data_IF_888369742540
#
_entry.id   IF_888369742540
#
_cell.length_a   1.000
_cell.length_b   1.000
_cell.length_c   1.000
_cell.angle_alpha   90.00
_cell.angle_beta   90.00
_cell.angle_gamma   90.00
#
_symmetry.space_group_name_H-M   'P 1'
#
loop_
_entity.id
_entity.type
_entity.pdbx_description
1 polymer ?
#
# COMPACT_ATOMS: atom_id res chain seq x y z
N UNK A 1 7.04 4.50 -20.59
CA UNK A 1 5.95 4.11 -20.18
C UNK A 1 4.60 4.08 -20.12
N UNK A 2 3.89 3.14 -20.42
CA UNK A 2 2.47 3.46 -20.24
C UNK A 2 1.93 4.20 -19.43
N UNK A 3 1.24 4.47 -19.47
CA UNK A 3 0.19 5.76 -18.86
C UNK A 3 -1.34 5.16 -18.41
N UNK A 4 -2.10 5.05 -17.50
CA UNK A 4 -3.36 4.63 -17.07
C UNK A 4 -4.04 6.01 -16.50
N UNK A 5 -5.09 6.08 -16.86
CA UNK A 5 -6.04 7.45 -16.41
C UNK A 5 -6.84 7.01 -15.21
N UNK A 6 -6.58 7.68 -14.22
CA UNK A 6 -7.92 7.26 -13.08
C UNK A 6 -8.44 8.30 -12.69
N UNK A 7 -10.06 8.26 -12.32
CA UNK A 7 -11.08 9.69 -11.15
C UNK A 7 -10.67 9.48 -10.23
N UNK A 8 -10.75 10.16 -9.03
CA UNK A 8 -10.66 9.99 -8.03
C UNK A 8 -11.64 11.26 -6.97
N UNK A 9 -12.56 10.57 -6.18
CA UNK A 9 -13.30 11.40 -5.50
C UNK A 9 -12.35 12.54 -4.44
N UNK A 10 -12.30 13.24 -4.17
CA UNK A 10 -11.55 13.64 -2.88
C UNK A 10 -11.83 15.07 -2.22
N UNK A 11 -11.76 15.30 -0.88
CA UNK A 11 -12.32 16.06 -0.46
C UNK A 11 -12.00 17.59 -0.86
N UNK A 12 -12.60 18.29 -0.96
CA UNK A 12 -13.04 19.78 -1.24
C UNK A 12 -11.66 20.69 -1.02
N UNK A 13 -11.40 20.88 0.84
CA UNK A 13 -10.30 21.20 1.51
C UNK A 13 -8.96 20.96 0.60
N UNK A 14 -9.22 18.98 0.83
CA UNK A 14 -7.79 18.74 0.06
C UNK A 14 -7.29 19.19 -1.62
N UNK A 15 -8.36 19.33 -1.91
CA UNK A 15 -8.24 19.68 -3.73
C UNK A 15 -7.91 21.07 -3.71
N UNK A 16 -8.16 21.83 -2.92
CA UNK A 16 -7.70 23.36 -2.34
C UNK A 16 -5.97 23.58 -2.27
N UNK A 17 -6.02 22.52 -1.58
CA UNK A 17 -4.15 22.34 -0.95
C UNK A 17 -3.57 21.91 -1.84
N UNK A 18 -3.87 20.94 -3.18
CA UNK A 18 -2.84 20.70 -4.00
C UNK A 18 -3.26 22.07 -5.17
N UNK A 19 -3.92 22.33 -4.90
CA UNK A 19 -4.28 23.73 -6.34
C UNK A 19 -3.19 24.71 -5.97
N UNK A 20 -3.30 25.13 -4.36
CA UNK A 20 -2.72 26.31 -4.13
C UNK A 20 -1.15 25.97 -4.30
N UNK A 21 -0.78 24.34 -4.03
CA UNK A 21 0.71 24.06 -4.10
C UNK A 21 1.14 24.28 -5.59
N UNK A 22 0.58 23.69 -6.60
CA UNK A 22 0.52 23.69 -7.93
C UNK A 22 1.16 25.20 -8.50
N UNK A 23 -0.05 25.90 -8.12
CA UNK A 23 0.22 27.08 -8.37
C UNK A 23 1.63 28.21 -8.15
N UNK A 24 2.34 27.86 -6.63
CA UNK A 24 3.02 28.44 -5.82
C UNK A 24 4.42 27.84 -6.64
N UNK A 25 4.25 26.55 -7.23
CA UNK A 25 5.63 26.13 -7.56
C UNK A 25 5.47 25.61 -9.29
N UNK A 26 5.16 26.18 -9.83
CA UNK A 26 4.56 25.98 -11.31
C UNK A 26 4.35 24.86 -11.74
N UNK A 27 3.89 23.91 -11.10
CA UNK A 27 4.09 22.15 -11.66
C UNK A 27 2.21 22.03 -11.58
N UNK A 28 1.16 21.35 -12.02
CA UNK A 28 0.49 20.40 -12.32
C UNK A 28 -0.23 19.85 -10.85
N UNK A 29 -1.42 20.22 -10.51
CA UNK A 29 -2.09 19.64 -9.43
C UNK A 29 -2.01 17.67 -9.63
N UNK A 30 -1.86 17.28 -10.67
CA UNK A 30 -1.81 15.94 -10.96
C UNK A 30 -0.65 15.44 -10.80
N UNK A 31 0.42 16.24 -11.24
CA UNK A 31 2.10 15.99 -10.66
C UNK A 31 2.20 15.59 -8.97
N UNK A 32 1.43 16.82 -8.30
CA UNK A 32 1.78 16.16 -6.97
C UNK A 32 0.48 15.21 -6.35
N UNK A 33 -0.45 14.78 -7.06
CA UNK A 33 -1.25 13.53 -6.77
C UNK A 33 -0.69 12.37 -7.17
N UNK A 34 0.04 12.29 -7.85
CA UNK A 34 0.85 10.91 -8.49
C UNK A 34 1.90 10.75 -7.48
N UNK A 35 2.56 12.03 -7.16
CA UNK A 35 3.50 11.76 -6.59
C UNK A 35 3.49 10.82 -5.14
N UNK A 36 2.48 11.70 -4.93
CA UNK A 36 1.85 11.21 -3.54
C UNK A 36 0.77 10.16 -3.35
N UNK A 37 0.58 9.51 -4.39
CA UNK A 37 -0.24 8.17 -4.27
C UNK A 37 1.21 7.03 -4.57
N UNK A 38 2.61 7.30 -5.69
CA UNK A 38 3.14 6.70 -5.92
C UNK A 38 4.34 6.92 -4.50
N UNK A 39 4.27 7.72 -3.35
CA UNK A 39 5.10 7.59 -2.14
C UNK A 39 4.34 6.49 -1.09
N UNK A 40 2.89 6.61 -1.15
CA UNK A 40 2.65 5.73 -0.46
C UNK A 40 1.93 4.48 -0.37
N UNK A 41 2.08 3.96 -1.74
CA UNK A 41 1.41 2.39 -2.34
C UNK A 41 1.97 1.40 -1.58
N UNK A 42 3.66 1.39 -1.47
CA UNK A 42 4.11 0.47 -1.29
C UNK A 42 4.01 0.19 0.36
N UNK A 43 3.30 1.15 1.50
CA UNK A 43 3.07 1.38 2.87
C UNK A 43 1.58 0.49 2.30
N UNK A 44 0.74 1.02 1.82
CA UNK A 44 -0.78 0.26 1.75
C UNK A 44 -0.68 -1.42 0.99
N UNK A 45 0.29 -1.41 0.42
CA UNK A 45 0.66 -3.47 -0.09
C UNK A 45 0.92 -3.90 1.29
N UNK A 46 2.19 -2.71 2.21
CA UNK A 46 2.85 -3.88 3.17
C UNK A 46 1.69 -4.33 4.21
N UNK A 47 1.01 -3.13 4.84
CA UNK A 47 -0.07 -2.95 5.53
C UNK A 47 -1.30 -4.03 5.43
N UNK A 48 -2.12 -3.30 4.22
CA UNK A 48 -3.19 -4.57 3.80
C UNK A 48 -2.81 -5.99 3.49
N UNK A 49 -1.16 -6.19 2.87
CA UNK A 49 -0.86 -7.27 2.64
C UNK A 49 -1.07 -7.94 4.00
N UNK A 50 -0.23 -7.39 5.43
CA UNK A 50 -0.48 -8.46 5.87
C UNK A 50 -1.87 -8.14 7.19
N UNK A 51 -2.48 -7.63 7.07
CA UNK A 51 -4.28 -7.70 7.57
C UNK A 51 -4.69 -9.02 6.30
N UNK A 52 -4.43 -8.99 5.59
CA UNK A 52 -5.27 -9.84 4.33
C UNK A 52 -4.56 -11.47 4.81
N UNK A 53 -3.15 -11.55 4.96
CA UNK A 53 -2.79 -12.74 5.37
C UNK A 53 -3.51 -13.08 7.34
N UNK A 54 -4.07 -12.35 8.10
CA UNK A 54 -4.50 -12.55 8.89
C UNK A 54 -5.90 -13.33 9.06
N UNK A 55 -6.55 -12.26 8.23
CA UNK A 55 -7.91 -12.79 7.57
C UNK A 55 -7.85 -14.07 6.97
N UNK A 56 -6.60 -14.62 6.00
CA UNK A 56 -6.84 -16.06 5.60
C UNK A 56 -6.29 -16.76 6.25
N UNK A 57 -5.49 -16.65 7.31
CA UNK A 57 -5.50 -17.65 8.42
C UNK A 57 -6.47 -18.02 9.43
N UNK A 58 -7.25 -16.67 9.90
CA UNK A 58 -8.47 -16.96 10.66
C UNK A 58 -9.66 -17.53 10.01
N UNK A 59 -9.08 -17.41 9.01
CA UNK A 59 -10.36 -18.17 7.62
C UNK A 59 -9.92 -19.81 7.24
N UNK A 60 -8.67 -20.17 8.09
CA UNK A 60 -8.12 -21.37 7.21
C UNK A 60 -7.76 -21.62 5.86
N UNK A 61 -7.60 -20.52 5.48
CA UNK A 61 -7.59 -20.55 4.02
C UNK A 61 -5.53 -20.47 3.82
N UNK A 62 -5.14 -20.13 4.59
CA UNK A 62 -3.61 -20.26 4.78
C UNK A 62 -3.27 -21.67 5.55
N UNK A 63 -2.23 -22.15 4.29
CA UNK A 63 -1.68 -23.52 5.36
C UNK A 63 -0.58 -22.93 6.18
N UNK A 64 -0.78 -23.55 7.42
CA UNK A 64 0.28 -23.27 8.06
C UNK A 64 1.01 -24.69 8.96
N UNK A 65 1.96 -24.64 9.41
CA UNK A 65 2.92 -24.76 10.06
C UNK A 65 3.37 -25.07 11.67
N UNK A 66 3.77 -25.89 12.53
CA UNK A 66 4.16 -25.91 14.32
C UNK A 66 5.45 -25.05 14.06
N UNK A 67 5.51 -24.66 15.26
CA UNK A 67 7.09 -24.25 15.61
C UNK A 67 7.57 -24.96 15.29
N UNK A 68 7.87 -26.33 15.90
CA UNK A 68 8.18 -27.30 16.10
C UNK A 68 8.72 -28.18 14.47
N UNK A 69 7.84 -28.20 13.52
CA UNK A 69 7.88 -28.46 12.18
C UNK A 69 8.90 -27.64 11.44
N UNK A 70 8.74 -26.14 11.51
CA UNK A 70 9.29 -24.99 11.16
C UNK A 70 10.98 -25.40 11.31
N UNK A 71 10.98 -24.91 12.76
CA UNK A 71 12.67 -25.63 13.06
C UNK A 71 13.30 -26.73 12.79
N UNK A 72 12.73 -27.66 13.08
CA UNK A 72 13.15 -28.99 11.83
C UNK A 72 13.31 -28.77 10.21
N UNK A 73 12.47 -28.13 9.51
CA UNK A 73 13.04 -27.87 8.29
C UNK A 73 13.83 -26.96 8.24
N UNK A 74 14.19 -26.22 8.90
CA UNK A 74 15.50 -25.12 9.13
C UNK A 74 16.74 -26.02 9.47
N UNK A 75 16.30 -26.84 10.49
CA UNK A 75 17.75 -27.61 11.00
C UNK A 75 18.26 -26.72 12.49
N UNK A 76 17.11 -25.96 12.70
CA UNK A 76 17.49 -25.50 13.84
C UNK A 76 16.33 -26.05 14.61
N UNK A 77 16.36 -27.24 14.68
CA UNK A 77 15.77 -28.21 16.06
C UNK A 77 16.82 -28.90 17.31
N UNK A 78 16.83 -27.98 18.40
CA UNK A 78 17.79 -28.89 19.18
C UNK A 78 17.73 -30.45 19.21
#
# INVERSE_FOLDING_TARGET
MATATAALRMPEDLAIRYDRLAKSTGRTKTFYMTEALAAEIDRLEYEYGLLKKVEDYRAGRLETVTLDELEESLGLAD
#
